data_IF_999770276473
#
_entry.id   IF_999770276473
#
_cell.length_a   1.000
_cell.length_b   1.000
_cell.length_c   1.000
_cell.angle_alpha   90.00
_cell.angle_beta   90.00
_cell.angle_gamma   90.00
#
_symmetry.space_group_name_H-M   'P 1'
#
loop_
_entity.id
_entity.type
_entity.pdbx_description
1 polymer ?
#
# COMPACT_ATOMS: atom_id res chain seq x y z
N UNK A 1 2.48 6.12 -12.45
CA UNK A 1 2.13 5.98 -11.22
C UNK A 1 2.51 6.66 -10.24
N UNK A 2 2.30 7.38 -9.30
CA UNK A 2 3.03 7.78 -7.85
C UNK A 2 1.75 7.64 -6.65
N UNK A 3 2.52 6.87 -5.88
CA UNK A 3 1.87 7.10 -4.11
C UNK A 3 2.29 8.44 -3.21
N UNK A 4 1.79 9.57 -3.40
CA UNK A 4 1.45 10.15 -2.52
C UNK A 4 1.02 10.70 -1.53
N UNK A 5 0.05 9.83 -0.94
CA UNK A 5 -0.16 9.92 0.44
C UNK A 5 -0.55 8.22 0.95
N UNK A 6 -0.79 7.57 1.91
CA UNK A 6 -1.66 6.82 3.01
C UNK A 6 -1.73 7.24 4.06
N UNK A 7 -3.30 6.25 4.78
CA UNK A 7 -3.75 6.67 5.80
C UNK A 7 -4.46 5.17 6.00
N UNK A 8 -4.58 5.12 7.45
CA UNK A 8 -3.67 5.56 7.95
C UNK A 8 -1.77 5.47 7.71
N UNK A 9 -1.23 6.14 8.49
CA UNK A 9 0.54 6.10 7.87
C UNK A 9 0.97 4.99 8.84
N UNK A 10 0.58 4.29 9.78
CA UNK A 10 0.58 2.73 10.41
C UNK A 10 -0.55 2.08 10.81
N UNK A 11 -0.11 0.85 11.64
CA UNK A 11 -1.10 -0.04 12.16
C UNK A 11 -1.20 -1.36 12.04
N UNK A 12 -1.68 -2.36 12.23
CA UNK A 12 -1.31 -4.20 12.02
C UNK A 12 -1.76 -4.89 11.18
N UNK A 13 -1.82 -6.09 11.14
CA UNK A 13 -2.68 -6.73 10.35
C UNK A 13 -3.84 -6.64 9.99
N UNK A 14 -4.52 -6.85 8.52
CA UNK A 14 -5.63 -6.44 8.09
C UNK A 14 -6.21 -4.78 8.55
N UNK A 15 -5.60 -3.94 8.90
CA UNK A 15 -5.63 -2.28 8.88
C UNK A 15 -6.12 -2.12 7.22
N UNK A 16 -6.99 -1.50 7.83
CA UNK A 16 -7.67 -1.05 6.07
C UNK A 16 -6.97 0.33 5.98
N UNK A 17 -6.38 0.44 4.67
CA UNK A 17 -5.24 1.67 4.39
C UNK A 17 -5.73 1.84 2.94
N UNK A 18 -6.22 3.62 3.27
CA UNK A 18 -6.34 4.62 1.50
C UNK A 18 -4.99 4.79 1.13
N UNK A 19 -4.86 4.33 -0.24
CA UNK A 19 -3.67 4.97 -0.96
C UNK A 19 -4.20 6.19 -1.92
N UNK A 20 -3.48 7.33 -1.58
CA UNK A 20 -3.68 8.63 -2.41
C UNK A 20 -2.68 8.44 -3.65
N UNK A 21 -3.03 8.67 -4.33
CA UNK A 21 -1.81 9.08 -5.84
C UNK A 21 -2.20 9.45 -7.06
N UNK A 22 -1.65 9.59 -8.30
CA UNK A 22 -1.88 9.69 -9.68
C UNK A 22 -1.65 8.70 -10.14
N UNK A 23 -2.71 8.69 -11.59
CA UNK A 23 -2.58 7.95 -12.45
C UNK A 23 -2.88 6.35 -12.44
N UNK A 24 -3.21 5.98 -11.76
CA UNK A 24 -4.14 4.71 -11.13
C UNK A 24 -4.80 4.59 -12.34
N UNK A 25 -4.58 3.36 -12.59
CA UNK A 25 -5.41 2.75 -14.18
C UNK A 25 -5.74 1.24 -13.66
N UNK A 26 -7.15 0.23 -14.29
CA UNK A 26 -7.10 -0.85 -14.48
C UNK A 26 -6.88 -1.59 -13.05
N UNK A 27 -6.72 -2.69 -12.62
CA UNK A 27 -6.61 -3.71 -11.26
C UNK A 27 -5.58 -3.24 -10.72
N UNK A 28 -5.08 -2.88 -9.83
CA UNK A 28 -3.83 -2.80 -8.80
C UNK A 28 -3.46 -3.99 -7.89
N UNK A 29 -2.46 -3.98 -7.88
CA UNK A 29 -1.93 -4.67 -6.77
C UNK A 29 -1.04 -4.14 -6.30
N UNK A 30 -1.21 -4.15 -4.34
CA UNK A 30 -0.85 -3.49 -3.40
C UNK A 30 0.07 -4.57 -2.60
N UNK A 31 1.36 -3.78 -2.67
CA UNK A 31 2.24 -4.17 -1.84
C UNK A 31 2.60 -3.60 -0.59
N UNK A 32 2.97 -4.12 0.73
CA UNK A 32 2.96 -3.91 1.83
C UNK A 32 4.71 -4.53 2.42
N UNK A 33 6.09 -3.76 1.34
CA UNK A 33 7.18 -4.40 1.10
C UNK A 33 7.01 -5.33 0.13
N UNK A 34 7.27 -6.59 0.78
CA UNK A 34 7.40 -7.87 -0.45
C UNK A 34 5.82 -8.90 -0.11
N UNK A 35 4.88 -8.18 0.51
CA UNK A 35 3.69 -9.01 1.19
C UNK A 35 2.57 -8.46 0.56
N UNK A 36 1.64 -8.94 -0.64
CA UNK A 36 0.77 -8.49 -1.26
C UNK A 36 -0.14 -8.44 -0.31
N UNK A 37 -1.06 -7.28 -0.45
CA UNK A 37 -1.94 -6.73 0.09
C UNK A 37 -3.65 -7.65 -0.21
N UNK A 38 -4.53 -7.35 0.79
CA UNK A 38 -5.88 -8.16 0.71
C UNK A 38 -6.98 -7.06 0.42
N UNK A 39 -8.09 -7.19 0.09
CA UNK A 39 -9.25 -6.93 -0.46
C UNK A 39 -8.77 -5.53 -1.22
N UNK A 40 -7.97 -5.41 -1.72
CA UNK A 40 -7.46 -4.37 -3.01
C UNK A 40 -8.82 -3.99 -3.68
N UNK A 41 -8.87 -2.62 -3.49
CA UNK A 41 -10.19 -1.94 -4.21
C UNK A 41 -9.98 -0.82 -4.96
N UNK A 42 -10.13 -0.54 -6.39
CA UNK A 42 -9.31 0.28 -7.17
C UNK A 42 -10.80 1.20 -7.25
N UNK A 43 -10.71 2.46 -6.38
CA UNK A 43 -11.87 3.59 -6.30
C UNK A 43 -12.13 4.21 -6.86
N UNK A 44 -10.70 4.63 -8.06
CA UNK A 44 -10.77 6.10 -8.39
C UNK A 44 -9.31 5.95 -8.96
N UNK A 45 -9.09 6.69 -10.22
CA UNK A 45 -7.79 7.14 -10.47
C UNK A 45 -6.39 7.70 -9.65
N UNK A 46 -7.24 7.89 -8.74
CA UNK A 46 -6.29 8.76 -7.47
C UNK A 46 -6.22 8.12 -6.45
N UNK A 47 -7.26 7.35 -6.08
CA UNK A 47 -7.54 6.43 -4.84
C UNK A 47 -7.55 4.51 -5.33
N UNK A 48 -6.99 4.11 -3.64
CA UNK A 48 -7.20 2.31 -3.78
C UNK A 48 -7.14 2.65 -2.21
N UNK A 49 -8.78 1.54 -2.13
CA UNK A 49 -8.61 0.66 -0.64
C UNK A 49 -7.98 -0.44 -0.88
N UNK A 50 -6.88 -0.86 0.74
CA UNK A 50 -6.50 -2.09 0.90
C UNK A 50 -6.06 -2.15 2.31
N UNK A 51 -5.97 -3.87 2.38
CA UNK A 51 -6.10 -4.11 3.98
C UNK A 51 -4.26 -4.40 3.47
N UNK A 52 -3.70 -4.11 4.83
CA UNK A 52 -2.36 -4.33 5.35
C UNK A 52 -2.29 -5.94 5.30
N UNK A 53 -1.74 -6.97 4.87
CA UNK A 53 -1.18 -8.17 4.97
C UNK A 53 -0.55 -8.70 6.41
N UNK A 54 -0.15 -9.31 7.05
CA UNK A 54 0.26 -9.86 8.19
C UNK A 54 1.84 -8.90 7.55
N UNK A 55 2.83 -8.32 8.71
CA UNK A 55 4.25 -7.79 8.67
C UNK A 55 5.40 -9.53 8.66
N UNK A 56 4.81 -10.28 9.16
CA UNK A 56 6.21 -11.62 8.79
C UNK A 56 6.93 -11.56 9.99
N UNK A 57 7.98 -12.18 10.18
CA UNK A 57 8.93 -12.26 11.48
C UNK A 57 9.51 -11.23 11.30
N UNK A 58 8.90 -9.91 10.83
CA UNK A 58 9.52 -8.34 11.15
C UNK A 58 8.21 -7.37 11.45
N UNK A 59 7.64 -7.94 13.05
CA UNK A 59 6.51 -7.14 13.09
C UNK A 59 6.49 -5.59 13.49
N UNK A 60 7.94 -4.96 13.81
CA UNK A 60 8.23 -3.67 14.33
C UNK A 60 8.94 -3.06 12.87
N UNK A 61 8.83 -3.52 11.60
CA UNK A 61 9.75 -2.74 10.35
C UNK A 61 8.63 -2.21 9.50
N UNK A 62 9.08 -0.92 9.49
CA UNK A 62 8.91 -0.11 8.17
C UNK A 62 8.87 -0.63 6.89
N UNK A 63 7.68 -1.00 6.33
CA UNK A 63 7.10 -1.03 4.50
C UNK A 63 7.13 0.10 4.17
N UNK A 64 7.35 0.00 3.01
CA UNK A 64 7.22 0.97 1.62
C UNK A 64 5.94 0.02 1.27
N UNK A 65 4.64 1.28 1.07
CA UNK A 65 3.30 0.79 0.36
C UNK A 65 3.25 1.23 -1.60
N UNK A 66 3.74 0.20 -1.76
CA UNK A 66 3.47 0.52 -3.41
C UNK A 66 2.60 -0.37 -4.20
N UNK A 67 2.09 0.44 -5.24
CA UNK A 67 1.32 -0.12 -6.44
C UNK A 67 1.96 -0.42 -7.17
N UNK A 68 1.63 -1.72 -7.93
CA UNK A 68 1.68 -2.14 -9.08
C UNK A 68 0.51 -1.66 -10.10
N UNK A 69 0.73 -1.35 -11.30
CA UNK A 69 -0.23 -1.37 -12.36
C UNK A 69 0.34 -2.17 -14.06
N UNK A 70 -0.09 -2.81 -14.33
CA UNK A 70 0.26 -2.98 -16.14
C UNK A 70 1.49 -3.29 -15.57
N UNK A 71 2.35 -4.14 -14.86
CA UNK A 71 3.90 -4.03 -14.73
C UNK A 71 4.90 -2.84 -14.29
N UNK A 72 4.20 -2.11 -13.87
CA UNK A 72 4.66 -1.15 -13.75
C UNK A 72 5.08 -0.40 -12.00
N UNK A 73 5.82 -0.81 -11.34
CA UNK A 73 5.30 -0.27 -9.83
C UNK A 73 6.04 0.69 -9.28
N UNK A 74 5.09 1.97 -8.45
CA UNK A 74 5.34 3.06 -8.01
C UNK A 74 6.61 3.33 -7.18
N UNK A 75 7.27 3.96 -7.85
CA UNK A 75 9.08 4.17 -6.57
C UNK A 75 8.38 4.28 -5.38
N UNK A 76 9.36 4.13 -4.22
CA UNK A 76 9.19 4.27 -2.71
C UNK A 76 9.60 5.84 -2.47
N UNK A 77 8.95 6.12 -1.60
CA UNK A 77 9.06 7.23 -1.16
C UNK A 77 8.49 7.13 0.53
N UNK A 78 9.10 8.41 1.07
CA UNK A 78 8.53 8.68 2.96
C UNK A 78 7.43 8.61 3.02
N UNK A 79 5.90 9.08 2.17
CA UNK A 79 4.78 9.48 1.97
C UNK A 79 4.12 8.04 1.98
N UNK A 80 5.18 6.68 1.71
CA UNK A 80 4.15 5.55 1.24
C UNK A 80 5.15 4.59 2.88
N UNK A 81 5.51 5.05 3.43
CA UNK A 81 6.10 4.40 4.78
C UNK A 81 4.86 4.10 5.44
N UNK A 82 4.67 2.32 5.84
CA UNK A 82 3.77 2.31 6.77
C UNK A 82 4.72 1.58 7.72
N UNK A 83 5.06 1.64 8.88
CA UNK A 83 5.45 1.07 10.15
C UNK A 83 4.06 0.19 10.67
N UNK A 84 4.39 -1.08 10.71
CA UNK A 84 3.89 -2.33 11.52
C UNK A 84 4.06 -1.87 13.18
N UNK A 85 2.94 -2.39 13.65
CA UNK A 85 2.93 -2.19 15.17
C UNK A 85 2.56 -3.47 16.05
N UNK A 86 2.60 -4.42 15.64
CA UNK A 86 2.39 -5.90 15.89
C UNK A 86 3.22 -6.50 16.41
#
# INVERSE_FOLDING_TARGET
MTVTSISPTSGGVNQQVKITGVGFTGTPTVYFGRNVATNVQYDSPTLITARAPASGALHSAVRDVRVLVNGYLSPASPADEFPYND
#
